data_IF_579821304824
#
_entry.id   IF_579821304824
#
_cell.length_a   1.000
_cell.length_b   1.000
_cell.length_c   1.000
_cell.angle_alpha   90.00
_cell.angle_beta   90.00
_cell.angle_gamma   90.00
#
_symmetry.space_group_name_H-M   'P 1'
#
loop_
_entity.id
_entity.type
_entity.pdbx_description
1 polymer ?
#
# COMPACT_ATOMS: atom_id res chain seq x y z
N UNK A 1 49.24 10.72 28.25
CA UNK A 1 48.21 10.38 28.06
C UNK A 1 47.08 9.95 26.72
N UNK A 2 47.13 8.84 26.57
CA UNK A 2 46.03 8.81 25.11
C UNK A 2 44.89 8.50 25.05
N UNK A 3 44.06 8.96 24.30
CA UNK A 3 42.71 9.11 24.12
C UNK A 3 41.85 8.20 24.13
N UNK A 4 40.86 7.62 25.10
CA UNK A 4 40.59 6.26 25.06
C UNK A 4 39.20 5.66 23.85
N UNK A 5 39.77 4.94 22.98
CA UNK A 5 39.25 4.11 22.08
C UNK A 5 37.86 3.66 22.65
N UNK A 6 36.58 4.52 21.91
CA UNK A 6 35.20 4.05 22.36
C UNK A 6 34.74 2.79 20.89
N UNK A 7 34.41 1.65 21.87
CA UNK A 7 34.07 0.26 21.14
C UNK A 7 32.60 1.15 20.22
N UNK A 8 32.42 0.27 19.07
CA UNK A 8 30.92 0.44 18.12
C UNK A 8 29.96 -0.61 19.22
N UNK A 9 29.28 -0.02 19.55
CA UNK A 9 27.64 -0.40 20.08
C UNK A 9 26.89 -1.05 18.75
N UNK A 10 27.16 -2.74 19.19
CA UNK A 10 26.55 -3.53 18.81
C UNK A 10 24.64 -3.53 18.16
N UNK A 11 24.22 -2.38 17.71
CA UNK A 11 22.82 -2.35 17.22
C UNK A 11 22.10 -3.79 16.38
N UNK A 12 21.48 -4.17 17.61
CA UNK A 12 20.21 -5.22 17.73
C UNK A 12 19.69 -4.84 16.42
N UNK A 13 19.24 -5.50 15.38
CA UNK A 13 17.78 -4.98 13.94
C UNK A 13 16.84 -5.84 15.57
N UNK A 14 15.69 -4.55 14.93
CA UNK A 14 14.45 -4.85 15.79
C UNK A 14 13.58 -6.27 15.00
N UNK A 15 13.26 -7.08 16.23
CA UNK A 15 12.38 -8.68 15.80
C UNK A 15 11.16 -7.96 15.62
N UNK A 16 11.16 -8.74 14.40
CA UNK A 16 9.55 -8.88 13.77
C UNK A 16 8.58 -9.66 14.44
N UNK A 17 7.63 -8.32 14.55
CA UNK A 17 6.52 -8.71 15.60
C UNK A 17 5.78 -9.60 14.91
N UNK A 18 5.37 -11.01 14.50
CA UNK A 18 4.34 -12.15 14.02
C UNK A 18 3.03 -11.89 14.80
N UNK A 19 2.30 -11.64 14.17
CA UNK A 19 0.53 -11.44 15.30
C UNK A 19 0.18 -13.12 14.99
N UNK A 20 -0.31 -13.16 16.18
CA UNK A 20 -0.76 -14.68 16.38
C UNK A 20 -2.23 -14.55 16.43
N UNK A 21 -2.52 -15.96 15.78
CA UNK A 21 -3.72 -16.37 15.00
C UNK A 21 -4.71 -16.20 16.78
N UNK A 22 -6.36 -16.38 16.50
CA UNK A 22 -7.05 -15.95 16.71
C UNK A 22 -7.95 -17.10 18.26
N UNK A 23 -7.70 -16.97 19.51
CA UNK A 23 -7.48 -17.31 20.41
C UNK A 23 -9.29 -18.65 20.57
N UNK A 24 -9.05 -19.61 20.26
CA UNK A 24 -10.50 -20.70 21.16
C UNK A 24 -10.39 -21.03 22.26
N UNK A 25 -11.58 -20.59 23.06
CA UNK A 25 -12.08 -20.57 24.55
C UNK A 25 -11.33 -21.77 25.16
N UNK A 26 -11.15 -21.38 26.72
CA UNK A 26 -11.14 -21.75 27.61
C UNK A 26 -11.59 -23.50 28.23
N UNK A 27 -10.26 -23.98 28.80
CA UNK A 27 -10.50 -25.37 29.58
C UNK A 27 -11.21 -25.25 30.60
N UNK A 28 -11.85 -26.48 31.31
CA UNK A 28 -11.40 -27.14 32.44
C UNK A 28 -11.55 -28.06 32.67
N UNK A 29 -10.83 -29.08 33.61
CA UNK A 29 -9.89 -29.98 33.47
C UNK A 29 -10.27 -31.02 34.55
N UNK A 30 -9.99 -32.20 34.06
CA UNK A 30 -10.55 -33.28 35.59
C UNK A 30 -11.77 -34.15 35.74
N UNK A 31 -11.89 -35.66 35.36
CA UNK A 31 -11.32 -36.99 36.11
C UNK A 31 -11.47 -38.09 35.35
N UNK A 32 -10.55 -39.21 35.45
CA UNK A 32 -10.90 -40.13 35.12
C UNK A 32 -10.71 -41.16 36.66
N UNK A 33 -10.84 -42.61 36.48
CA UNK A 33 -12.10 -43.10 36.34
C UNK A 33 -12.75 -43.83 37.16
N UNK A 34 -14.05 -44.64 37.12
CA UNK A 34 -13.92 -46.41 37.68
C UNK A 34 -15.55 -46.80 36.94
N UNK A 35 -15.46 -48.15 37.58
CA UNK A 35 -15.90 -48.91 35.86
C UNK A 35 -17.30 -49.31 36.34
N UNK A 36 -17.77 -50.40 34.79
CA UNK A 36 -18.82 -50.94 35.04
C UNK A 36 -20.35 -50.09 34.70
N UNK A 37 -20.81 -50.60 33.64
CA UNK A 37 -21.22 -52.10 33.09
C UNK A 37 -22.06 -51.25 32.09
N UNK A 38 -22.01 -51.97 30.40
CA UNK A 38 -23.19 -52.76 30.16
C UNK A 38 -22.86 -52.99 28.22
N UNK A 39 -22.48 -53.91 27.97
CA UNK A 39 -22.93 -54.54 26.35
C UNK A 39 -23.12 -54.28 24.89
N UNK A 40 -22.42 -54.83 23.91
CA UNK A 40 -22.63 -54.82 23.07
C UNK A 40 -22.31 -53.50 21.90
N UNK A 41 -22.11 -53.73 20.99
CA UNK A 41 -21.82 -54.62 19.76
C UNK A 41 -20.87 -54.53 18.85
N UNK A 42 -20.07 -56.03 18.61
CA UNK A 42 -18.84 -55.78 17.58
C UNK A 42 -19.62 -55.76 15.97
N UNK A 43 -19.35 -55.19 15.18
CA UNK A 43 -19.67 -55.29 13.79
C UNK A 43 -17.99 -54.98 13.54
N UNK A 44 -17.35 -56.13 12.57
CA UNK A 44 -16.11 -56.36 12.06
C UNK A 44 -16.78 -55.97 10.70
N UNK A 45 -16.00 -55.10 10.15
CA UNK A 45 -16.38 -54.95 8.47
C UNK A 45 -14.62 -55.01 7.84
N UNK A 46 -14.15 -56.01 7.55
CA UNK A 46 -13.01 -56.35 6.54
C UNK A 46 -13.34 -55.53 5.34
N UNK A 47 -12.47 -54.44 5.34
CA UNK A 47 -12.04 -53.93 4.43
C UNK A 47 -10.93 -54.38 3.45
N UNK A 48 -11.65 -54.36 2.00
CA UNK A 48 -10.33 -55.08 1.13
C UNK A 48 -10.08 -53.80 0.44
N UNK A 49 -8.95 -53.60 -0.69
CA UNK A 49 -8.74 -52.56 -1.12
C UNK A 49 -9.56 -52.80 -2.59
N UNK A 50 -10.54 -51.95 -2.97
CA UNK A 50 -10.81 -51.13 -4.54
C UNK A 50 -9.87 -50.71 -5.15
N UNK A 51 -9.81 -50.64 -6.71
CA UNK A 51 -8.38 -49.47 -7.37
C UNK A 51 -9.35 -48.36 -7.64
N UNK A 52 -9.27 -47.31 -7.16
CA UNK A 52 -10.65 -46.25 -6.94
C UNK A 52 -9.56 -45.19 -7.92
N UNK A 53 -10.19 -45.76 -9.26
CA UNK A 53 -9.64 -44.93 -11.12
C UNK A 53 -11.41 -43.49 -10.40
N UNK A 54 -10.72 -42.90 -9.73
CA UNK A 54 -11.75 -41.75 -9.29
C UNK A 54 -11.59 -40.42 -10.25
N UNK A 55 -12.31 -40.70 -11.35
CA UNK A 55 -12.86 -39.51 -12.02
C UNK A 55 -13.41 -38.66 -11.46
N UNK A 56 -12.94 -37.52 -11.22
CA UNK A 56 -13.58 -35.86 -10.75
C UNK A 56 -14.90 -36.02 -10.76
N UNK A 57 -15.87 -35.95 -10.12
CA UNK A 57 -17.19 -35.69 -10.16
C UNK A 57 -17.48 -34.29 -10.96
N UNK A 58 -18.11 -34.11 -11.87
CA UNK A 58 -17.91 -32.90 -12.81
C UNK A 58 -18.57 -31.32 -11.36
N UNK A 59 -18.75 -31.77 -10.67
CA UNK A 59 -19.02 -30.62 -9.87
C UNK A 59 -18.05 -30.18 -9.15
N UNK A 60 -17.02 -31.25 -9.16
CA UNK A 60 -15.68 -30.53 -8.23
C UNK A 60 -14.91 -30.17 -8.97
N UNK A 61 -14.62 -30.28 -10.04
CA UNK A 61 -14.03 -29.68 -11.34
C UNK A 61 -14.91 -28.22 -11.22
N UNK A 62 -15.94 -28.06 -11.52
CA UNK A 62 -16.56 -26.57 -11.53
C UNK A 62 -16.37 -25.94 -10.09
N UNK A 63 -16.15 -26.66 -9.18
CA UNK A 63 -16.27 -25.73 -8.33
C UNK A 63 -14.38 -25.24 -8.10
N UNK A 64 -13.20 -26.22 -8.33
CA UNK A 64 -11.88 -25.87 -8.71
C UNK A 64 -11.54 -24.91 -9.61
N UNK A 65 -11.84 -25.12 -10.84
CA UNK A 65 -12.38 -24.03 -11.58
C UNK A 65 -12.77 -22.59 -10.88
N UNK A 66 -13.90 -22.28 -10.37
CA UNK A 66 -14.23 -21.08 -9.85
C UNK A 66 -12.95 -20.84 -8.68
N UNK A 67 -12.48 -21.56 -8.08
CA UNK A 67 -11.90 -21.05 -7.02
C UNK A 67 -10.45 -20.80 -7.32
N UNK A 68 -10.26 -21.20 -8.63
CA UNK A 68 -8.70 -20.98 -9.26
C UNK A 68 -9.14 -19.72 -9.98
N UNK A 69 -10.13 -18.99 -10.31
CA UNK A 69 -10.72 -17.75 -10.89
C UNK A 69 -10.67 -16.55 -10.43
N UNK A 70 -11.16 -16.95 -8.70
CA UNK A 70 -10.94 -15.69 -7.38
C UNK A 70 -9.53 -15.72 -7.16
N UNK A 71 -8.91 -16.66 -7.27
CA UNK A 71 -7.08 -16.85 -7.05
C UNK A 71 -6.69 -15.89 -7.80
N UNK A 72 -6.59 -15.77 -8.95
CA UNK A 72 -6.10 -14.93 -9.96
C UNK A 72 -6.51 -13.07 -9.74
N UNK A 73 -8.30 -12.98 -9.43
CA UNK A 73 -7.65 -11.53 -8.64
C UNK A 73 -7.48 -11.11 -7.07
N UNK A 74 -6.87 -12.34 -6.48
CA UNK A 74 -6.61 -11.96 -5.41
C UNK A 74 -5.19 -11.10 -5.47
N UNK A 75 -4.28 -10.63 -7.09
CA UNK A 75 -3.16 -9.95 -6.83
C UNK A 75 -3.49 -9.00 -8.18
N UNK A 76 -2.80 -7.83 -7.86
CA UNK A 76 -3.15 -7.01 -8.63
C UNK A 76 -1.82 -7.28 -10.47
N UNK A 77 -2.73 -6.74 -10.92
CA UNK A 77 -1.85 -7.43 -12.47
C UNK A 77 -0.33 -7.14 -13.01
N UNK A 78 0.14 -5.91 -12.01
CA UNK A 78 1.01 -6.01 -11.72
C UNK A 78 2.05 -6.34 -11.32
N UNK A 79 1.56 -7.52 -9.98
CA UNK A 79 2.08 -8.34 -9.08
C UNK A 79 2.36 -9.41 -10.36
N UNK A 80 1.23 -10.21 -10.64
CA UNK A 80 1.10 -11.33 -11.93
C UNK A 80 1.77 -11.60 -12.43
N UNK A 81 2.49 -10.14 -13.40
CA UNK A 81 3.41 -9.96 -14.45
C UNK A 81 4.79 -10.02 -13.51
N UNK A 82 5.20 -9.38 -12.12
CA UNK A 82 6.29 -10.10 -11.33
C UNK A 82 6.44 -11.20 -11.29
N UNK A 83 5.60 -12.20 -10.73
CA UNK A 83 5.45 -13.30 -10.05
C UNK A 83 5.71 -14.23 -11.50
N UNK A 84 5.18 -13.76 -12.75
CA UNK A 84 4.88 -14.82 -14.13
C UNK A 84 6.77 -14.15 -14.70
N UNK A 85 7.37 -13.15 -14.52
CA UNK A 85 9.45 -13.22 -14.67
C UNK A 85 9.61 -14.10 -13.54
N UNK A 86 9.17 -14.11 -12.59
CA UNK A 86 10.21 -14.80 -11.65
C UNK A 86 10.20 -16.54 -11.62
N UNK A 87 8.91 -16.85 -11.93
CA UNK A 87 8.87 -18.33 -12.21
C UNK A 87 9.49 -18.40 -13.83
N UNK A 88 9.64 -17.50 -15.07
CA UNK A 88 9.87 -17.69 -16.03
C UNK A 88 11.81 -17.96 -15.86
N UNK A 89 12.10 -16.96 -14.59
CA UNK A 89 13.74 -17.04 -14.37
C UNK A 89 13.65 -18.57 -13.76
N UNK A 90 13.18 -18.82 -12.75
CA UNK A 90 13.35 -20.13 -12.20
C UNK A 90 13.66 -21.18 -13.13
N UNK A 91 12.73 -21.63 -13.95
CA UNK A 91 12.89 -22.58 -14.76
C UNK A 91 13.60 -22.33 -15.48
N UNK A 92 14.13 -21.49 -15.94
CA UNK A 92 15.50 -20.93 -16.97
C UNK A 92 16.81 -21.88 -16.19
N UNK A 93 16.68 -21.16 -14.73
CA UNK A 93 18.17 -21.64 -13.39
C UNK A 93 17.85 -23.16 -14.01
N UNK A 94 16.63 -24.06 -13.56
CA UNK A 94 16.61 -25.08 -13.56
C UNK A 94 17.10 -26.11 -14.33
N UNK A 95 16.52 -25.48 -15.70
CA UNK A 95 16.94 -26.15 -17.03
C UNK A 95 18.20 -26.23 -17.54
N UNK A 96 19.09 -24.71 -16.66
CA UNK A 96 20.35 -24.86 -16.77
C UNK A 96 21.45 -25.60 -15.77
N UNK A 97 20.65 -25.98 -14.84
CA UNK A 97 21.58 -26.83 -13.47
C UNK A 97 21.19 -28.03 -13.40
N UNK A 98 20.24 -28.86 -14.79
CA UNK A 98 19.41 -30.24 -14.33
C UNK A 98 18.82 -30.67 -12.98
N UNK A 99 18.43 -28.95 -12.54
CA UNK A 99 17.48 -29.43 -11.28
C UNK A 99 15.90 -29.27 -11.80
N UNK A 100 15.31 -29.95 -10.39
CA UNK A 100 13.91 -30.45 -10.80
C UNK A 100 13.11 -28.88 -11.15
N UNK A 101 12.07 -27.92 -11.66
CA UNK A 101 11.42 -27.26 -12.01
C UNK A 101 10.44 -27.15 -11.31
N UNK A 102 9.37 -26.45 -11.22
CA UNK A 102 8.21 -26.45 -10.70
C UNK A 102 6.98 -27.48 -11.05
N UNK A 103 6.65 -28.55 -10.10
CA UNK A 103 6.45 -28.49 -8.22
C UNK A 103 8.19 -28.88 -7.71
N UNK A 104 8.52 -27.98 -7.26
CA UNK A 104 9.94 -28.02 -6.74
C UNK A 104 10.39 -28.48 -4.97
N UNK A 105 11.53 -28.49 -4.57
CA UNK A 105 12.38 -28.96 -3.53
C UNK A 105 12.84 -27.93 -2.97
N UNK A 106 12.69 -28.02 -1.75
CA UNK A 106 13.46 -27.09 -0.53
C UNK A 106 14.82 -26.60 -1.25
N UNK A 107 15.31 -27.82 -1.50
CA UNK A 107 16.77 -27.53 -2.00
C UNK A 107 17.23 -26.91 -3.21
N UNK A 108 16.30 -26.71 -4.58
CA UNK A 108 16.10 -26.11 -5.31
C UNK A 108 15.87 -25.02 -5.39
N UNK A 109 15.04 -24.23 -4.47
CA UNK A 109 14.56 -23.06 -3.69
C UNK A 109 15.82 -22.14 -3.19
N UNK A 110 16.82 -23.15 -2.13
CA UNK A 110 17.85 -22.28 -2.07
C UNK A 110 19.02 -22.56 -2.86
N UNK A 111 19.49 -23.52 -3.70
CA UNK A 111 20.07 -23.14 -4.99
C UNK A 111 19.91 -22.39 -5.42
N UNK A 112 18.30 -21.78 -6.13
CA UNK A 112 17.61 -20.57 -6.56
C UNK A 112 18.72 -19.19 -6.14
N UNK A 113 18.09 -19.37 -4.72
CA UNK A 113 18.64 -18.27 -3.96
C UNK A 113 19.91 -17.66 -4.09
N UNK A 114 20.69 -19.07 -3.63
CA UNK A 114 21.90 -18.66 -3.47
C UNK A 114 22.68 -18.10 -4.97
N UNK A 115 21.97 -18.68 -5.90
CA UNK A 115 22.19 -17.95 -7.39
C UNK A 115 21.94 -16.50 -7.51
N UNK A 116 21.00 -16.16 -6.91
CA UNK A 116 20.22 -15.02 -6.78
C UNK A 116 20.92 -13.65 -6.30
N UNK A 117 21.85 -14.68 -5.18
CA UNK A 117 22.46 -13.17 -3.48
C UNK A 117 23.09 -12.62 -4.70
N UNK A 118 23.66 -13.33 -5.66
CA UNK A 118 25.17 -12.99 -6.93
C UNK A 118 24.98 -11.43 -7.39
N UNK A 119 23.74 -11.22 -7.34
CA UNK A 119 23.44 -10.33 -8.38
C UNK A 119 21.98 -9.61 -7.44
N UNK A 120 21.21 -10.00 -6.92
CA UNK A 120 19.90 -9.17 -6.48
C UNK A 120 19.53 -8.65 -4.73
N UNK A 121 19.09 -7.89 -4.22
CA UNK A 121 19.07 -7.75 -3.33
C UNK A 121 17.92 -8.95 -2.31
N UNK A 122 18.26 -8.79 -0.96
CA UNK A 122 17.45 -9.39 -0.41
C UNK A 122 15.96 -9.80 -0.70
N UNK A 123 15.40 -7.78 -0.96
CA UNK A 123 14.30 -7.95 -0.96
C UNK A 123 13.25 -8.37 -2.29
N UNK A 124 14.25 -8.41 -3.46
CA UNK A 124 14.43 -9.00 -4.98
C UNK A 124 13.68 -10.33 -4.91
N UNK A 125 15.29 -11.09 -3.91
CA UNK A 125 14.89 -12.55 -3.70
C UNK A 125 13.55 -12.76 -3.14
N UNK A 126 13.21 -12.05 -1.72
CA UNK A 126 11.74 -12.68 -1.28
C UNK A 126 10.59 -12.12 -2.20
N UNK A 127 10.81 -11.57 -2.90
CA UNK A 127 9.72 -10.99 -3.95
C UNK A 127 9.29 -12.46 -5.14
N UNK A 128 10.32 -12.99 -5.70
CA UNK A 128 10.78 -14.02 -6.88
C UNK A 128 10.29 -14.94 -6.21
N UNK A 129 10.63 -15.15 -4.13
CA UNK A 129 10.43 -16.64 -3.82
C UNK A 129 8.56 -16.24 -3.77
N UNK A 130 8.26 -15.43 -3.34
CA UNK A 130 6.91 -15.28 -2.72
C UNK A 130 5.83 -15.47 -4.32
N UNK A 131 6.87 -15.64 -5.66
CA UNK A 131 5.72 -15.61 -6.90
C UNK A 131 6.04 -17.63 -6.95
N UNK A 132 7.18 -17.90 -6.69
CA UNK A 132 6.79 -19.37 -6.42
C UNK A 132 6.34 -20.03 -5.47
N UNK A 133 5.91 -19.16 -4.35
CA UNK A 133 4.65 -19.92 -3.14
C UNK A 133 3.52 -19.65 -3.75
N UNK A 134 3.29 -18.59 -4.58
CA UNK A 134 1.93 -18.18 -5.13
C UNK A 134 1.53 -19.33 -6.25
N UNK A 135 2.86 -19.51 -7.10
CA UNK A 135 2.12 -20.72 -7.95
C UNK A 135 1.77 -22.13 -7.29
N UNK A 136 2.45 -22.41 -6.69
CA UNK A 136 2.16 -24.09 -5.50
C UNK A 136 1.01 -23.71 -5.04
N UNK A 137 1.04 -22.67 -4.50
CA UNK A 137 -0.63 -22.10 -3.90
C UNK A 137 -1.66 -22.57 -5.09
N UNK A 138 -1.33 -21.71 -6.17
CA UNK A 138 -2.15 -21.94 -7.62
C UNK A 138 -2.87 -23.09 -7.90
N UNK A 139 -1.75 -23.93 -7.90
CA UNK A 139 -1.85 -25.62 -8.81
C UNK A 139 -2.18 -26.56 -7.37
N UNK A 140 -2.72 -25.94 -6.02
CA UNK A 140 -2.93 -26.89 -5.31
C UNK A 140 -1.72 -27.80 -4.97
N UNK A 141 -0.47 -27.47 -5.32
CA UNK A 141 1.08 -28.05 -4.72
C UNK A 141 1.12 -27.71 -3.37
N UNK A 142 1.77 -28.45 -2.09
CA UNK A 142 2.26 -28.32 -0.98
C UNK A 142 3.71 -27.63 -1.13
N UNK A 143 3.96 -26.44 -0.51
CA UNK A 143 4.75 -25.32 -0.55
C UNK A 143 5.92 -25.95 -0.12
N UNK A 144 7.38 -26.30 -0.51
CA UNK A 144 7.75 -27.33 -0.25
C UNK A 144 9.23 -26.30 0.84
N UNK A 145 8.78 -24.88 0.96
CA UNK A 145 10.03 -24.27 1.50
C UNK A 145 9.84 -24.17 3.05
N UNK A 146 10.84 -24.59 3.56
CA UNK A 146 11.21 -24.26 5.19
C UNK A 146 11.52 -23.44 5.69
N UNK A 147 12.54 -23.76 7.12
CA UNK A 147 13.48 -22.97 7.60
C UNK A 147 14.92 -22.57 7.46
N UNK A 148 15.11 -24.07 6.25
CA UNK A 148 16.46 -23.94 5.60
C UNK A 148 16.44 -22.62 4.58
N UNK A 149 15.12 -22.90 3.60
CA UNK A 149 15.10 -21.33 2.62
C UNK A 149 14.99 -19.79 3.41
N UNK A 150 14.23 -19.79 4.88
CA UNK A 150 14.33 -18.34 5.24
C UNK A 150 15.72 -18.29 6.28
N UNK A 151 16.73 -19.34 6.02
CA UNK A 151 18.32 -18.95 6.87
C UNK A 151 19.00 -18.91 5.51
N UNK A 152 18.80 -19.33 4.33
CA UNK A 152 19.40 -19.10 2.94
C UNK A 152 19.35 -17.21 2.47
N UNK A 153 17.70 -17.33 2.38
CA UNK A 153 17.03 -16.23 2.04
C UNK A 153 17.78 -14.71 3.07
N UNK A 154 18.04 -15.14 4.10
CA UNK A 154 18.95 -14.49 5.53
C UNK A 154 20.65 -14.14 4.99
N UNK A 155 20.91 -15.13 4.91
CA UNK A 155 22.63 -15.14 4.56
C UNK A 155 22.32 -14.07 3.17
N UNK A 156 22.00 -14.47 1.69
CA UNK A 156 21.88 -14.17 0.83
C UNK A 156 21.39 -12.11 0.67
N UNK A 157 20.69 -11.84 1.93
CA UNK A 157 20.60 -10.65 2.22
C UNK A 157 21.57 -10.22 2.68
N UNK A 158 22.12 -10.64 4.00
CA UNK A 158 23.70 -9.95 4.25
C UNK A 158 24.50 -10.49 3.30
N UNK A 159 24.71 -10.85 2.38
CA UNK A 159 25.66 -11.01 1.86
C UNK A 159 25.47 -10.23 0.34
N UNK A 160 24.18 -10.00 0.00
CA UNK A 160 24.03 -9.22 -1.29
C UNK A 160 24.82 -7.73 -1.37
N UNK A 161 25.73 -7.77 -2.99
CA UNK A 161 26.36 -6.67 -3.05
C UNK A 161 25.54 -5.40 -2.96
N UNK A 162 26.37 -4.60 -2.38
CA UNK A 162 25.55 -2.80 -2.54
C UNK A 162 25.27 -2.45 -3.37
N UNK A 163 25.84 -2.69 -4.68
CA UNK A 163 25.21 -2.48 -6.01
C UNK A 163 23.95 -3.14 -6.54
N UNK A 164 23.76 -3.90 -6.17
CA UNK A 164 22.52 -4.17 -6.07
C UNK A 164 21.34 -4.26 -4.77
N UNK A 165 21.33 -2.82 -4.31
CA UNK A 165 20.35 -2.24 -3.36
C UNK A 165 20.66 -0.77 -4.09
N UNK A 166 19.29 0.06 -4.07
CA UNK A 166 19.55 1.17 -4.37
C UNK A 166 19.10 1.95 -3.34
N UNK A 167 19.85 2.97 -3.16
CA UNK A 167 20.01 4.40 -1.91
C UNK A 167 18.77 4.95 -1.71
N UNK A 168 18.29 5.21 -0.74
CA UNK A 168 17.05 6.01 -0.12
C UNK A 168 16.66 7.11 -1.01
N UNK A 169 15.18 7.11 -1.61
CA UNK A 169 15.10 7.96 -2.59
C UNK A 169 14.63 9.26 -1.35
N UNK A 170 15.00 10.55 -2.14
CA UNK A 170 15.36 11.80 -1.56
C UNK A 170 14.00 12.70 -1.46
N UNK A 171 13.32 13.24 -0.33
CA UNK A 171 12.39 13.84 0.06
C UNK A 171 12.27 15.05 -1.01
N UNK A 172 10.63 15.28 -1.98
CA UNK A 172 10.52 16.41 -1.97
C UNK A 172 10.60 17.36 -0.97
N UNK A 173 11.26 18.52 -1.12
CA UNK A 173 10.56 19.78 0.00
C UNK A 173 10.13 20.70 0.09
N UNK A 174 9.41 21.34 0.81
CA UNK A 174 8.41 22.58 0.70
C UNK A 174 9.22 23.62 -0.32
N UNK A 175 10.72 23.66 0.12
CA UNK A 175 11.27 25.18 -0.88
C UNK A 175 11.54 24.48 -2.48
N UNK A 176 11.50 22.86 -2.63
CA UNK A 176 11.15 22.72 -4.27
C UNK A 176 9.95 23.24 -4.77
N UNK A 177 8.84 22.62 -3.68
CA UNK A 177 7.23 23.19 -4.03
C UNK A 177 7.35 24.70 -4.51
N UNK A 178 8.03 25.88 -3.81
CA UNK A 178 8.23 26.92 -3.71
C UNK A 178 9.07 27.14 -5.02
N UNK A 179 10.54 26.86 -5.48
CA UNK A 179 10.79 27.03 -6.77
C UNK A 179 9.43 26.28 -7.48
N UNK A 180 9.22 25.18 -8.01
CA UNK A 180 7.99 25.07 -8.32
C UNK A 180 6.56 26.27 -8.74
N UNK A 181 6.43 27.20 -7.85
CA UNK A 181 5.69 27.84 -7.85
C UNK A 181 6.26 29.38 -8.76
N UNK A 182 7.68 29.11 -8.50
CA UNK A 182 8.14 30.16 -9.15
C UNK A 182 8.37 30.36 -10.58
N UNK A 183 9.08 28.38 -11.07
CA UNK A 183 9.52 28.18 -12.27
C UNK A 183 8.23 27.86 -13.34
N UNK A 184 6.84 27.60 -12.87
CA UNK A 184 5.89 27.42 -13.81
C UNK A 184 4.90 28.77 -14.32
N UNK A 185 4.89 29.13 -14.96
CA UNK A 185 4.05 29.54 -16.02
C UNK A 185 2.29 29.96 -15.36
N UNK A 186 1.95 30.41 -14.22
CA UNK A 186 0.75 30.64 -13.89
C UNK A 186 -0.50 30.78 -14.84
N UNK A 187 0.01 31.23 -16.05
CA UNK A 187 -1.36 31.58 -17.03
C UNK A 187 -1.65 30.82 -17.82
N UNK A 188 -0.83 29.44 -17.62
CA UNK A 188 -0.52 28.21 -18.46
C UNK A 188 -1.40 27.35 -17.76
N UNK A 189 -2.56 27.01 -18.64
CA UNK A 189 -3.55 25.45 -17.43
C UNK A 189 -3.00 24.37 -17.43
N UNK A 190 -1.45 24.12 -18.24
CA UNK A 190 -0.78 22.76 -17.79
C UNK A 190 -0.06 23.06 -16.75
N UNK A 191 0.18 24.07 -16.61
CA UNK A 191 1.64 25.01 -15.33
C UNK A 191 0.93 24.77 -14.14
N UNK A 192 -0.28 25.24 -14.40
CA UNK A 192 -1.47 25.27 -13.04
C UNK A 192 -1.54 24.27 -12.73
N UNK A 193 -2.25 22.66 -13.34
CA UNK A 193 -2.70 21.72 -13.55
C UNK A 193 -1.38 21.09 -12.67
N UNK A 194 -0.07 20.89 -13.37
CA UNK A 194 1.24 20.82 -12.37
C UNK A 194 1.53 21.20 -11.30
N UNK A 195 1.35 22.41 -11.21
CA UNK A 195 1.35 22.87 -8.96
C UNK A 195 0.63 22.39 -8.74
N UNK A 196 -1.14 22.26 -9.02
CA UNK A 196 -2.08 21.83 -7.64
C UNK A 196 -1.24 19.93 -7.97
N UNK A 197 -1.64 18.93 -8.85
CA UNK A 197 -1.22 17.91 -8.82
C UNK A 197 0.27 17.37 -7.98
N UNK A 198 1.61 18.93 -7.91
CA UNK A 198 2.65 18.39 -6.71
C UNK A 198 2.01 18.85 -5.72
N UNK A 199 1.43 19.80 -4.98
CA UNK A 199 0.74 20.33 -4.06
C UNK A 199 -0.22 19.15 -2.98
N UNK A 200 -1.47 18.40 -4.37
CA UNK A 200 -1.59 17.61 -3.81
C UNK A 200 -1.09 16.33 -3.27
N UNK A 201 -0.05 15.63 -4.27
CA UNK A 201 1.17 14.89 -4.06
C UNK A 201 1.45 15.04 -3.05
N UNK A 202 2.23 16.08 -2.06
CA UNK A 202 3.29 16.35 -1.55
C UNK A 202 2.12 15.96 0.39
N UNK A 203 1.11 17.22 -0.08
CA UNK A 203 0.45 17.45 1.11
C UNK A 203 -0.61 16.53 1.79
N UNK A 204 -0.88 15.81 0.40
CA UNK A 204 -2.22 14.71 0.84
C UNK A 204 -1.42 13.95 0.83
N UNK A 205 0.16 12.98 0.89
CA UNK A 205 0.97 12.41 0.84
C UNK A 205 0.05 11.17 -0.22
N UNK A 206 -0.28 11.70 -1.65
CA UNK A 206 -0.43 10.89 -2.29
C UNK A 206 0.37 9.94 -3.20
N UNK A 207 0.10 8.53 -3.37
CA UNK A 207 0.96 7.99 -5.12
C UNK A 207 0.78 8.97 -5.61
N UNK A 208 1.96 9.15 -6.83
CA UNK A 208 1.38 9.83 -8.09
C UNK A 208 0.20 9.10 -8.74
N UNK A 209 0.77 7.70 -8.89
CA UNK A 209 -0.09 7.19 -9.42
C UNK A 209 -1.48 6.56 -9.66
N UNK A 210 -1.66 7.18 -8.29
CA UNK A 210 -3.43 7.43 -7.68
C UNK A 210 -3.88 8.61 -8.19
N UNK A 211 -3.15 9.68 -8.27
CA UNK A 211 -3.67 11.25 -9.01
C UNK A 211 -3.32 10.73 -10.41
N UNK A 212 -2.53 10.52 -11.23
CA UNK A 212 -2.31 10.56 -12.89
C UNK A 212 -2.42 9.47 -13.20
N UNK A 213 -3.02 9.19 -14.56
CA UNK A 213 -2.73 7.96 -15.48
C UNK A 213 -1.68 8.12 -16.59
N UNK A 214 -1.76 7.57 -17.62
CA UNK A 214 -0.33 7.34 -18.90
C UNK A 214 -1.21 8.20 -19.80
N UNK A 215 -2.39 7.78 -20.02
CA UNK A 215 -3.31 8.74 -21.27
C UNK A 215 -3.57 9.53 -21.06
N UNK A 216 -3.18 10.54 -22.14
CA UNK A 216 -3.70 12.24 -22.36
C UNK A 216 -4.89 12.55 -22.59
N UNK A 217 -5.78 11.52 -23.55
CA UNK A 217 -6.71 11.99 -23.79
C UNK A 217 -8.50 11.23 -23.13
N UNK A 218 -8.15 9.93 -22.50
CA UNK A 218 -8.69 9.24 -22.06
C UNK A 218 -9.08 9.35 -20.88
N UNK A 219 -9.75 9.73 -20.20
CA UNK A 219 -10.21 9.92 -18.36
C UNK A 219 -10.79 8.39 -18.37
N UNK A 220 -10.72 8.09 -17.31
CA UNK A 220 -11.16 6.48 -16.84
C UNK A 220 -11.66 6.94 -15.05
N UNK A 221 -12.77 7.57 -14.75
CA UNK A 221 -13.18 7.54 -13.66
C UNK A 221 -13.16 6.80 -12.59
N UNK A 222 -13.15 5.53 -12.86
CA UNK A 222 -13.17 3.60 -11.93
C UNK A 222 -11.18 3.72 -11.43
N UNK A 223 -10.36 4.49 -12.27
CA UNK A 223 -9.16 4.43 -11.30
C UNK A 223 -8.52 5.88 -11.31
N UNK A 224 -9.34 6.96 -11.65
CA UNK A 224 -8.88 8.52 -11.47
C UNK A 224 -9.45 9.60 -10.85
N UNK A 225 -8.94 10.38 -10.32
CA UNK A 225 -10.46 11.43 -9.70
C UNK A 225 -10.65 12.28 -10.53
N UNK A 226 -12.09 12.25 -10.98
CA UNK A 226 -12.61 13.50 -11.76
C UNK A 226 -12.46 14.60 -10.78
N UNK A 227 -12.97 15.57 -11.46
CA UNK A 227 -13.21 17.10 -10.43
C UNK A 227 -14.48 17.16 -9.41
N UNK A 228 -15.31 16.11 -9.82
CA UNK A 228 -16.37 16.22 -8.91
C UNK A 228 -15.98 14.82 -7.61
N UNK A 229 -14.71 14.98 -7.56
CA UNK A 229 -13.96 13.76 -6.67
C UNK A 229 -13.61 14.35 -5.21
N UNK A 230 -13.52 16.16 -5.88
CA UNK A 230 -13.25 16.93 -4.86
C UNK A 230 -14.34 17.58 -4.07
N UNK A 231 -14.23 17.66 -2.85
CA UNK A 231 -15.17 17.83 -1.50
C UNK A 231 -15.19 19.04 -1.32
N UNK A 232 -16.75 19.03 -0.65
CA UNK A 232 -16.66 20.68 -0.28
C UNK A 232 -16.02 20.40 1.14
N UNK A 233 -15.91 22.13 1.54
CA UNK A 233 -14.70 22.58 2.62
C UNK A 233 -15.31 21.63 3.42
N UNK A 234 -14.12 21.34 4.54
CA UNK A 234 -14.86 20.39 5.35
C UNK A 234 -14.00 21.08 6.84
N UNK A 235 -14.17 22.63 6.49
CA UNK A 235 -13.67 23.38 7.52
C UNK A 235 -13.30 24.76 7.22
N UNK A 236 -13.55 25.70 8.59
CA UNK A 236 -13.81 27.16 8.06
C UNK A 236 -12.22 27.56 7.31
N UNK A 237 -11.09 26.76 7.68
CA UNK A 237 -10.00 27.08 7.07
C UNK A 237 -10.12 26.62 5.46
N UNK A 238 -11.08 26.31 4.90
CA UNK A 238 -11.22 25.52 3.25
C UNK A 238 -10.79 24.23 2.81
N UNK A 239 -9.75 23.66 4.11
CA UNK A 239 -9.64 21.86 3.97
C UNK A 239 -10.39 21.48 3.34
N UNK A 240 -10.09 20.30 2.42
CA UNK A 240 -11.29 19.26 1.89
C UNK A 240 -10.66 18.48 1.90
N UNK A 241 -11.57 17.37 1.38
CA UNK A 241 -11.32 15.71 0.79
C UNK A 241 -11.00 15.50 -0.22
N UNK A 242 -10.82 14.65 -0.95
CA UNK A 242 -10.36 14.35 -2.21
C UNK A 242 -10.74 12.44 -2.28
N UNK A 243 -11.68 12.29 -2.72
CA UNK A 243 -11.99 11.24 -3.09
C UNK A 243 -10.96 10.13 -4.42
N UNK A 244 -10.43 9.22 -3.88
CA UNK A 244 -9.68 8.54 -5.10
C UNK A 244 -10.64 7.28 -5.52
N UNK A 245 -10.38 6.99 -6.65
CA UNK A 245 -11.26 5.63 -6.93
C UNK A 245 -10.57 4.32 -6.73
N UNK A 246 -9.28 4.82 -6.62
CA UNK A 246 -9.04 3.25 -6.97
C UNK A 246 -7.27 3.46 -6.29
N UNK A 247 -6.62 2.75 -4.78
CA UNK A 247 -5.40 2.42 -4.70
C UNK A 247 -5.02 1.61 -4.46
N UNK A 248 -3.34 1.10 -3.70
CA UNK A 248 -2.86 -0.01 -3.79
C UNK A 248 -3.82 -1.47 -2.84
N UNK A 249 -4.78 -0.66 -2.15
CA UNK A 249 -4.97 -1.87 -0.95
C UNK A 249 -6.66 -1.61 -0.97
N UNK A 250 -6.89 -0.46 -1.88
CA UNK A 250 -8.62 -0.20 -2.43
C UNK A 250 -9.01 0.07 -3.45
N UNK A 251 -8.76 -1.40 -4.52
CA UNK A 251 -9.21 -1.67 -5.70
C UNK A 251 -10.22 -0.97 -6.33
N UNK A 252 -11.29 -1.16 -5.06
CA UNK A 252 -12.97 -1.11 -6.27
C UNK A 252 -13.54 0.39 -4.90
N UNK A 253 -12.78 0.13 -3.99
CA UNK A 253 -14.17 1.71 -3.50
C UNK A 253 -13.33 2.67 -3.26
N UNK A 254 -11.96 2.72 -3.79
CA UNK A 254 -11.13 3.75 -3.35
C UNK A 254 -10.71 4.09 -2.11
N UNK A 255 -10.12 5.19 -1.91
CA UNK A 255 -10.02 5.98 -0.45
C UNK A 255 -9.71 7.24 -0.55
N UNK A 256 -10.21 8.42 0.54
CA UNK A 256 -10.09 9.68 -0.02
C UNK A 256 -8.75 10.38 0.70
N UNK A 257 -8.24 11.06 0.32
CA UNK A 257 -6.89 11.91 1.06
C UNK A 257 -7.55 13.14 1.91
N UNK A 258 -7.33 14.11 2.71
CA UNK A 258 -7.21 15.14 3.37
C UNK A 258 -6.52 16.15 2.70
N UNK A 259 -6.67 17.56 2.23
CA UNK A 259 -5.68 18.25 2.01
C UNK A 259 -6.41 19.48 2.99
N UNK A 260 -5.28 20.06 3.22
CA UNK A 260 -5.54 21.12 4.74
C UNK A 260 -4.63 22.31 4.18
N UNK A 261 -5.37 23.57 4.15
CA UNK A 261 -4.50 25.00 4.21
C UNK A 261 -3.39 25.10 4.79
N UNK A 262 -2.43 25.30 3.89
CA UNK A 262 -1.01 25.90 4.38
C UNK A 262 -0.67 27.55 4.19
N UNK A 263 -0.03 28.16 5.02
CA UNK A 263 1.00 29.04 4.62
C UNK A 263 1.86 29.13 3.45
N UNK A 264 1.47 30.86 2.87
CA UNK A 264 2.75 30.90 1.63
C UNK A 264 2.34 30.30 0.64
N UNK A 265 3.20 30.26 -0.33
CA UNK A 265 2.95 30.20 -1.79
C UNK A 265 2.61 28.27 -2.58
N UNK A 266 3.20 27.22 -1.11
CA UNK A 266 2.86 26.20 -1.38
C UNK A 266 1.53 25.55 -1.20
N UNK A 267 0.10 26.42 -0.73
CA UNK A 267 -0.75 26.15 -0.36
C UNK A 267 -1.38 25.28 -1.29
N UNK A 268 -2.16 24.06 -0.90
CA UNK A 268 -3.05 23.22 -2.05
C UNK A 268 -4.17 23.38 -2.04
N UNK A 269 -4.49 24.17 -1.15
CA UNK A 269 -5.93 24.65 -1.19
C UNK A 269 -6.23 25.97 -2.24
N UNK A 270 -5.03 26.86 -2.26
CA UNK A 270 -5.27 27.76 -3.39
C UNK A 270 -4.56 27.19 -4.84
N UNK A 271 -3.97 26.19 -4.72
CA UNK A 271 -3.51 25.34 -5.70
C UNK A 271 -5.09 24.37 -6.46
N UNK A 272 -5.56 23.94 -5.80
CA UNK A 272 -7.12 23.21 -6.20
C UNK A 272 -7.91 24.63 -6.88
N UNK A 273 -8.24 25.39 -5.93
CA UNK A 273 -9.23 26.39 -6.43
C UNK A 273 -8.85 27.24 -7.48
N UNK A 274 -7.20 27.71 -8.08
CA UNK A 274 -7.29 27.78 -9.14
C UNK A 274 -7.12 27.32 -10.52
N UNK A 275 -6.92 25.77 -10.09
CA UNK A 275 -7.07 24.54 -11.28
C UNK A 275 -8.97 24.71 -11.50
N UNK A 276 -9.43 24.58 -10.53
CA UNK A 276 -10.99 24.47 -10.61
C UNK A 276 -11.25 26.11 -11.55
N UNK A 277 -11.02 26.76 -10.83
CA UNK A 277 -11.36 28.35 -11.74
C UNK A 277 -10.80 28.80 -12.82
N UNK A 278 -9.78 28.40 -13.05
CA UNK A 278 -9.05 28.36 -14.92
C UNK A 278 -9.59 27.08 -15.81
N UNK A 279 -9.92 26.56 -15.41
CA UNK A 279 -10.40 25.44 -16.48
C UNK A 279 -12.08 25.30 -16.26
N UNK A 280 -12.65 26.56 -16.95
CA UNK A 280 -14.62 26.58 -16.21
C UNK A 280 -15.00 25.78 -17.63
N UNK A 281 -14.10 25.45 -18.55
CA UNK A 281 -15.05 24.75 -19.67
C UNK A 281 -15.26 23.11 -19.57
N UNK A 282 -14.54 22.44 -18.37
CA UNK A 282 -14.63 20.96 -17.98
C UNK A 282 -15.54 21.11 -17.14
N UNK A 283 -16.59 19.50 -17.25
CA UNK A 283 -17.61 19.20 -16.50
C UNK A 283 -16.81 18.72 -15.18
N UNK A 284 -17.62 18.53 -14.24
CA UNK A 284 -17.34 17.84 -13.07
C UNK A 284 -16.75 16.04 -13.13
N UNK A 285 -16.87 15.86 -14.26
CA UNK A 285 -16.87 14.06 -14.60
C UNK A 285 -15.58 14.14 -15.48
N UNK A 286 -15.35 15.07 -15.67
CA UNK A 286 -13.51 15.37 -16.35
C UNK A 286 -12.75 15.05 -15.28
N UNK A 287 -11.60 14.75 -15.78
CA UNK A 287 -10.92 14.46 -15.10
C UNK A 287 -10.03 15.03 -14.30
N UNK A 288 -9.75 14.84 -13.14
CA UNK A 288 -9.02 16.22 -11.71
C UNK A 288 -8.27 16.89 -12.59
N UNK A 289 -7.70 16.43 -13.10
CA UNK A 289 -6.20 16.95 -13.25
C UNK A 289 -5.89 17.58 -15.27
N UNK A 290 -7.36 17.58 -15.61
CA UNK A 290 -7.09 18.27 -16.89
C UNK A 290 -7.28 19.49 -17.07
N UNK A 291 -6.64 19.86 -18.45
CA UNK A 291 -6.41 21.11 -18.81
C UNK A 291 -6.60 21.56 -20.28
N UNK A 292 -6.50 22.53 -20.61
CA UNK A 292 -6.81 22.95 -21.81
C UNK A 292 -5.32 23.20 -22.78
N UNK A 293 -5.22 22.69 -24.01
CA UNK A 293 -3.86 23.12 -24.21
C UNK A 293 -3.65 24.40 -25.03
N UNK A 294 -2.54 25.25 -24.98
CA UNK A 294 -2.93 26.46 -25.14
C UNK A 294 -2.99 26.41 -26.86
N UNK A 295 -1.91 25.73 -27.58
CA UNK A 295 -1.55 25.35 -29.23
C UNK A 295 -3.16 24.89 -29.70
N UNK A 296 -3.67 23.58 -29.27
CA UNK A 296 -4.57 23.28 -30.52
C UNK A 296 -6.15 23.62 -29.30
N UNK A 297 -6.18 24.01 -28.33
CA UNK A 297 -7.75 24.35 -27.99
C UNK A 297 -8.15 22.62 -27.80
N UNK A 298 -7.50 21.76 -27.37
CA UNK A 298 -7.77 20.58 -26.85
C UNK A 298 -7.60 20.37 -25.22
N UNK A 299 -9.13 19.96 -25.07
CA UNK A 299 -8.63 19.41 -23.40
C UNK A 299 -7.85 18.07 -23.40
N UNK A 300 -6.97 18.07 -22.82
CA UNK A 300 -5.77 16.68 -22.12
C UNK A 300 -5.94 16.72 -20.72
N UNK A 301 -5.86 15.28 -20.75
CA UNK A 301 -5.16 14.82 -19.17
C UNK A 301 -3.79 14.93 -18.88
N UNK A 302 -3.59 15.54 -17.03
CA UNK A 302 -1.85 15.33 -17.32
C UNK A 302 -1.96 14.05 -17.04
N UNK A 303 -0.82 13.45 -17.47
CA UNK A 303 -0.06 12.12 -17.24
C UNK A 303 1.13 12.23 -16.40
N UNK A 304 1.22 10.88 -15.85
CA UNK A 304 2.83 11.11 -15.16
C UNK A 304 4.21 11.43 -15.48
N UNK A 305 4.12 11.31 -16.66
CA UNK A 305 5.28 11.00 -17.92
C UNK A 305 5.39 13.13 -17.64
N UNK A 306 4.60 13.46 -17.96
CA UNK A 306 4.28 15.02 -18.21
C UNK A 306 4.42 15.93 -17.14
N UNK A 307 3.38 15.31 -16.18
CA UNK A 307 4.10 16.00 -14.66
C UNK A 307 5.27 15.44 -14.40
N UNK A 308 5.96 14.56 -14.15
CA UNK A 308 7.13 14.52 -13.96
C UNK A 308 8.74 14.90 -14.93
N UNK A 309 8.43 15.03 -15.88
CA UNK A 309 9.25 15.70 -16.57
C UNK A 309 9.07 17.30 -16.88
N UNK A 310 8.09 17.73 -16.44
CA UNK A 310 7.80 19.30 -16.18
C UNK A 310 8.38 19.95 -15.05
N UNK A 311 8.49 19.16 -13.74
CA UNK A 311 8.65 19.26 -12.19
C UNK A 311 10.78 19.28 -12.58
N UNK A 312 11.19 18.20 -12.72
CA UNK A 312 11.89 18.11 -13.44
C UNK A 312 12.83 18.73 -14.01
N UNK A 313 12.26 19.68 -15.36
CA UNK A 313 12.93 20.46 -16.25
C UNK A 313 13.32 21.41 -14.99
N UNK A 314 12.46 21.70 -14.26
CA UNK A 314 12.64 23.45 -13.37
C UNK A 314 13.63 23.00 -12.12
N UNK A 315 13.40 21.54 -11.84
CA UNK A 315 14.32 21.34 -10.36
C UNK A 315 15.78 21.31 -11.36
N UNK A 316 15.97 20.57 -12.27
CA UNK A 316 17.18 20.30 -12.75
C UNK A 316 18.39 21.34 -13.02
N UNK A 317 17.39 23.10 -13.08
CA UNK A 317 17.80 24.34 -13.24
C UNK A 317 18.34 24.52 -11.75
N UNK A 318 18.27 24.41 -10.95
CA UNK A 318 18.38 24.39 -9.18
C UNK A 318 19.60 23.25 -8.64
N UNK A 319 19.85 22.51 -9.47
CA UNK A 319 20.89 21.28 -9.59
C UNK A 319 20.52 20.22 -8.54
N UNK A 320 19.05 20.06 -8.51
CA UNK A 320 18.31 19.14 -7.88
C UNK A 320 18.35 17.66 -8.26
N UNK A 321 18.57 16.70 -7.50
CA UNK A 321 18.49 15.44 -8.40
C UNK A 321 17.34 14.91 -9.18
N UNK A 322 16.95 14.30 -9.77
CA UNK A 322 16.56 13.62 -10.91
C UNK A 322 14.84 13.22 -9.63
N UNK A 323 13.54 13.73 -9.32
CA UNK A 323 12.57 13.21 -8.75
C UNK A 323 12.09 12.67 -9.46
N UNK A 324 11.17 11.38 -8.60
CA UNK A 324 10.60 10.51 -9.07
C UNK A 324 9.13 10.51 -8.30
N UNK A 325 7.79 10.23 -8.94
CA UNK A 325 6.68 10.86 -7.94
C UNK A 325 6.49 10.02 -6.67
N UNK A 326 7.44 8.93 -6.16
CA UNK A 326 7.36 8.20 -5.14
C UNK A 326 8.09 9.27 -3.67
N UNK A 327 9.05 10.58 -4.52
CA UNK A 327 9.48 11.24 -3.67
C UNK A 327 8.53 11.93 -3.05
N UNK A 328 7.41 12.92 -3.66
CA UNK A 328 6.48 13.97 -3.23
C UNK A 328 5.90 13.16 -1.89
N UNK A 329 5.59 11.65 -1.74
CA UNK A 329 4.94 10.52 -1.15
C UNK A 329 5.70 10.80 0.50
N UNK A 330 7.11 11.16 0.26
CA UNK A 330 8.14 10.59 1.38
C UNK A 330 8.41 11.98 1.26
N UNK A 331 8.41 13.36 1.07
CA UNK A 331 8.53 14.47 1.09
C UNK A 331 7.31 14.93 2.44
N UNK A 332 6.08 15.02 1.77
CA UNK A 332 4.90 15.73 2.72
C UNK A 332 4.94 14.75 4.05
N UNK A 333 5.51 13.07 4.02
CA UNK A 333 5.81 12.13 4.69
C UNK A 333 6.76 12.84 6.49
N UNK A 334 7.85 13.77 5.80
CA UNK A 334 9.19 14.19 6.35
C UNK A 334 8.48 15.47 6.66
N UNK A 335 8.39 16.24 5.97
CA UNK A 335 7.79 17.39 6.27
C UNK A 335 6.72 17.57 6.89
N UNK A 336 5.82 16.68 7.50
CA UNK A 336 4.45 16.85 8.70
C UNK A 336 5.72 16.45 10.20
N UNK A 337 6.67 15.10 9.74
CA UNK A 337 7.26 14.85 11.13
C UNK A 337 8.20 15.94 11.07
N UNK A 338 8.90 16.34 10.65
CA UNK A 338 9.71 17.88 10.82
C UNK A 338 8.61 18.57 11.83
N UNK A 339 7.86 18.93 11.33
CA UNK A 339 6.51 20.05 11.76
C UNK A 339 6.19 19.34 13.16
N UNK A 340 6.46 18.72 14.30
CA UNK A 340 6.18 18.13 15.11
C UNK A 340 4.63 17.36 15.15
N UNK A 341 4.16 16.97 13.56
CA UNK A 341 2.31 16.51 14.00
C UNK A 341 3.38 14.64 14.33
N UNK A 342 2.54 14.41 15.09
CA UNK A 342 2.50 13.11 16.41
C UNK A 342 2.38 11.91 14.45
N UNK A 343 3.35 11.03 14.38
CA UNK A 343 3.36 9.63 13.59
C UNK A 343 2.14 9.30 13.40
N UNK A 344 1.39 8.59 14.10
CA UNK A 344 -0.18 8.56 14.13
C UNK A 344 -1.16 9.25 13.16
N UNK A 345 -1.07 10.63 13.60
CA UNK A 345 -1.99 11.66 12.80
C UNK A 345 -0.76 11.31 10.96
N UNK A 346 -0.29 11.21 10.74
CA UNK A 346 0.50 11.19 9.55
C UNK A 346 0.10 9.39 9.07
N UNK A 347 0.88 9.05 9.99
CA UNK A 347 -0.06 7.70 9.32
C UNK A 347 -1.69 7.41 9.02
N UNK A 348 -2.01 8.46 9.68
CA UNK A 348 -3.79 8.18 9.07
C UNK A 348 -4.20 9.38 7.77
N UNK A 349 -2.91 10.34 7.24
CA UNK A 349 -3.14 11.42 6.68
C UNK A 349 -2.80 10.06 5.42
N UNK A 350 -1.71 9.92 5.60
CA UNK A 350 -1.35 8.76 4.62
C UNK A 350 -1.73 7.70 4.02
N UNK A 351 -2.58 7.40 5.17
CA UNK A 351 -3.89 5.94 4.57
C UNK A 351 -2.63 4.42 5.25
N UNK A 352 -2.20 4.83 6.21
CA UNK A 352 -1.18 3.64 6.32
C UNK A 352 -1.58 2.43 7.22
N UNK A 353 -2.50 1.76 6.90
CA UNK A 353 -3.07 0.25 7.74
C UNK A 353 -1.99 -0.06 8.47
N UNK A 354 -0.61 -0.11 7.87
CA UNK A 354 0.53 -0.93 8.88
C UNK A 354 1.84 -0.04 9.13
N UNK A 355 2.88 -1.13 9.33
CA UNK A 355 3.89 0.36 9.86
C UNK A 355 4.95 0.15 8.66
N UNK A 356 4.12 0.29 7.30
CA UNK A 356 5.11 0.66 5.81
C UNK A 356 5.18 2.03 6.16
N UNK A 357 4.56 2.77 7.04
CA UNK A 357 4.47 4.35 6.60
C UNK A 357 6.39 4.77 7.37
N UNK A 358 6.94 4.08 8.22
CA UNK A 358 8.11 3.95 8.37
C UNK A 358 9.66 3.93 7.68
N UNK A 359 8.86 3.47 6.61
CA UNK A 359 9.77 3.00 5.53
C UNK A 359 9.90 4.98 4.28
N UNK A 360 9.01 6.35 4.91
CA UNK A 360 8.80 6.98 4.57
C UNK A 360 9.83 8.17 5.66
N UNK A 361 10.20 7.72 6.52
CA UNK A 361 10.70 8.59 7.56
C UNK A 361 12.34 9.44 6.95
N UNK A 362 12.51 10.58 6.76
CA UNK A 362 13.82 11.13 6.17
C UNK A 362 14.32 11.51 7.44
N UNK A 363 15.49 11.64 7.83
CA UNK A 363 16.60 12.31 8.68
C UNK A 363 15.74 12.10 9.68
N UNK A 364 15.84 10.95 10.03
CA UNK A 364 15.41 10.25 11.31
C UNK A 364 15.80 11.13 12.62
N UNK A 365 17.32 11.86 12.35
CA UNK A 365 17.83 12.79 13.49
C UNK A 365 16.73 14.04 13.98
N UNK A 366 16.49 14.43 12.75
CA UNK A 366 16.04 15.92 12.90
C UNK A 366 14.98 15.44 13.79
N UNK A 367 14.06 14.53 12.67
CA UNK A 367 12.67 14.17 13.15
C UNK A 367 12.82 13.94 15.20
N UNK A 368 13.93 12.90 15.61
CA UNK A 368 14.10 12.85 17.10
C UNK A 368 14.14 13.75 18.17
N UNK A 369 15.23 15.10 16.91
CA UNK A 369 15.13 16.06 18.03
C UNK A 369 13.84 16.89 18.32
N UNK A 370 13.23 17.13 16.95
CA UNK A 370 11.95 18.12 17.15
C UNK A 370 11.30 17.64 18.11
N UNK A 371 11.24 16.23 18.34
CA UNK A 371 9.94 15.50 18.87
C UNK A 371 10.51 14.92 20.52
N UNK A 372 11.50 15.44 20.90
CA UNK A 372 12.07 15.14 22.17
C UNK A 372 12.89 15.81 23.21
N UNK A 373 13.24 17.12 22.29
CA UNK A 373 14.56 18.05 22.48
C UNK A 373 13.62 18.63 23.06
N UNK A 374 13.70 19.14 24.48
CA UNK A 374 13.36 20.43 25.64
C UNK A 374 11.91 19.88 25.84
N UNK A 375 11.89 18.60 25.78
CA UNK A 375 10.28 18.46 26.23
C UNK A 375 10.22 18.78 27.55
N UNK A 376 9.27 20.40 27.93
CA UNK A 376 8.69 20.98 28.79
C UNK A 376 7.51 20.08 28.92
N UNK A 377 7.16 19.96 30.33
CA UNK A 377 5.61 19.23 30.80
C UNK A 377 4.44 20.39 30.58
N UNK A 378 4.76 20.48 29.51
CA UNK A 378 3.28 21.35 29.17
C UNK A 378 2.23 20.50 29.61
N UNK A 379 1.03 20.79 30.67
CA UNK A 379 -0.22 19.89 30.59
C UNK A 379 -1.20 20.07 29.20
N UNK A 380 -1.45 18.89 29.20
CA UNK A 380 -2.44 18.47 28.40
C UNK A 380 -3.23 19.62 27.52
N UNK A 381 -3.23 20.29 26.78
CA UNK A 381 -3.96 21.34 26.07
C UNK A 381 -5.14 21.32 26.60
N UNK A 382 -5.61 22.08 27.46
CA UNK A 382 -6.86 22.22 27.80
C UNK A 382 -7.94 22.12 26.45
N UNK A 383 -9.27 21.00 26.54
CA UNK A 383 -10.20 21.16 26.29
C UNK A 383 -10.99 22.31 24.63
N UNK A 384 -10.99 21.09 23.38
CA UNK A 384 -11.53 20.94 22.67
C UNK A 384 -13.04 20.56 23.45
N UNK A 385 -13.82 21.35 23.82
CA UNK A 385 -15.14 21.26 24.51
C UNK A 385 -15.94 20.87 23.38
N UNK A 386 -16.18 19.40 23.22
CA UNK A 386 -17.43 19.23 22.52
C UNK A 386 -18.83 19.85 23.50
N UNK A 387 -19.56 20.55 22.81
CA UNK A 387 -20.63 20.70 23.06
C UNK A 387 -21.48 19.80 22.73
N UNK A 388 -21.91 18.99 23.86
CA UNK A 388 -22.60 17.93 24.19
C UNK A 388 -24.33 18.52 23.20
N UNK A 389 -24.34 17.45 22.96
CA UNK A 389 -26.17 17.16 21.81
C UNK A 389 -27.13 17.77 22.80
N UNK A 390 -28.03 18.52 22.34
CA UNK A 390 -28.95 19.01 22.54
C UNK A 390 -29.51 17.81 23.12
N UNK A 391 -30.40 17.76 24.25
CA UNK A 391 -31.08 16.62 24.76
C UNK A 391 -32.67 16.87 24.50
N UNK A 392 -33.03 15.98 23.11
CA UNK A 392 -34.60 16.28 22.81
C UNK A 392 -35.49 14.87 23.06
N UNK A 393 -35.81 15.57 24.46
CA UNK A 393 -37.20 14.55 24.66
C UNK A 393 -37.90 14.57 23.91
N UNK A 394 -38.61 13.05 23.46
CA UNK A 394 -39.20 13.04 22.64
C UNK A 394 -39.82 11.56 22.19
N UNK A 395 -40.94 10.65 22.61
CA UNK A 395 -41.45 9.43 22.99
C UNK A 395 -40.31 8.45 21.90
N UNK A 396 -40.40 7.13 22.82
CA UNK A 396 -40.26 5.92 21.90
C UNK A 396 -41.00 5.43 21.00
N UNK A 397 -41.46 5.34 19.95
CA UNK A 397 -41.81 4.06 19.07
C UNK A 397 -40.95 2.98 18.76
N UNK A 398 -41.62 1.87 19.50
CA UNK A 398 -41.03 0.42 19.53
C UNK A 398 -41.65 -0.05 18.21
N UNK A 399 -40.09 -0.14 17.25
CA UNK A 399 -40.20 -1.36 16.13
C UNK A 399 -40.33 -2.90 16.15
N UNK A 400 -41.78 -3.64 16.08
CA UNK A 400 -41.59 -4.96 16.18
C UNK A 400 -40.92 -5.23 14.89
N UNK A 401 -40.17 -6.41 15.30
CA UNK A 401 -39.85 -7.36 14.33
C UNK A 401 -40.65 -8.17 13.63
N UNK A 402 -40.83 -8.42 12.30
CA UNK A 402 -41.55 -9.26 11.17
C UNK A 402 -40.62 -9.84 10.90
N UNK A 403 -41.05 -11.28 11.47
CA UNK A 403 -40.90 -12.89 11.26
C UNK A 403 -41.14 -12.97 9.83
N UNK A 404 -40.78 -13.00 8.69
CA UNK A 404 -41.74 -13.90 7.08
C UNK A 404 -41.34 -15.65 7.41
N UNK A 405 -42.31 -15.98 7.70
CA UNK A 405 -42.46 -17.49 7.39
C UNK A 405 -43.05 -17.76 6.33
N UNK A 406 -42.29 -18.82 5.10
CA UNK A 406 -42.69 -19.25 3.98
C UNK A 406 -44.30 -19.86 3.50
N UNK A 407 -44.55 -19.30 2.63
CA UNK A 407 -45.86 -20.54 1.88
C UNK A 407 -45.46 -20.65 0.62
N UNK A 408 -46.40 -21.74 0.24
CA UNK A 408 -46.00 -21.95 -1.72
C UNK A 408 -47.80 -21.76 -2.21
N UNK A 409 -47.39 -21.99 -3.39
CA UNK A 409 -48.94 -22.30 -4.06
C UNK A 409 -49.17 -21.05 -4.30
N UNK A 410 -49.17 -21.09 -5.72
CA UNK A 410 -50.32 -21.49 -7.23
C UNK A 410 -49.55 -21.47 -8.41
#
# INVERSE_FOLDING_TARGET
MPPLRARPSRFMPPRDYSEPAPSSHASHAHKQPNPESLTAEKRNIQSTPHPSSTTPRPQHEAHANRIRGLMAYSIADSTAANYESAIKAFSAFCSENELPDLPTSEFTLCAFVAHLAESKAGSSIRNTISGLKHWHDRHGESWPGGPKLDLVIRGAANVAPASSTKPDRDPVTTGMIEELAIGLDMNDEKDITVFAAATIAFYGMARLGELLGCSSRKHDPSRFPSRNSVGPPISANGSREIHLPRTKTSQRTGESIIITRQAGPTNPIAAIERLLSSNRTLHGTDFLFAYTDKHNKATKNLTSEAFLTRVNDIWSRSDHPRITGHSFRIGGTTHLLHSGIAPEVVRMMGRWASDAHFRYWRDKQSIAINHVEDLTTKAPASGHSLASPPTTTGPRTAYSAVRRKGDRAR
#
